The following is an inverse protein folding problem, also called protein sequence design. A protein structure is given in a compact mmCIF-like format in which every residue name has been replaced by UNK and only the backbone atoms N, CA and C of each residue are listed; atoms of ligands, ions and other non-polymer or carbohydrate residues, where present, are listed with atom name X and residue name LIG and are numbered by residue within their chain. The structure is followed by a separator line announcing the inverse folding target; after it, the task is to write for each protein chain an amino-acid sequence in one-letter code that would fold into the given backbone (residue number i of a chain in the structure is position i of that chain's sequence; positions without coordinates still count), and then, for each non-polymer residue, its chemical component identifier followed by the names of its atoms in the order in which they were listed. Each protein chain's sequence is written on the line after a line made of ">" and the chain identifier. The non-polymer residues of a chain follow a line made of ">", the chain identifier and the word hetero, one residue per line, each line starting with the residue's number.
data_IF_866463925679
#
_entry.id   IF_866463925679
#
_cell.length_a   1.000
_cell.length_b   1.000
_cell.length_c   1.000
_cell.angle_alpha   90.00
_cell.angle_beta   90.00
_cell.angle_gamma   90.00
#
_symmetry.space_group_name_H-M   'P 1'
#
loop_
_entity.id
_entity.type
_entity.pdbx_description
1 polymer ?
#
# COMPACT_ATOMS: atom_id res chain seq x y z
N UNK A 1 27.12 -10.86 6.07
CA UNK A 1 27.48 -9.64 5.90
C UNK A 1 25.90 -9.40 5.16
N UNK A 2 25.64 -7.87 5.67
CA UNK A 2 24.56 -7.51 5.42
C UNK A 2 24.11 -7.06 4.16
N UNK A 3 23.76 -7.71 3.03
CA UNK A 3 23.96 -6.96 1.66
C UNK A 3 23.03 -6.15 1.51
N UNK A 4 22.71 -4.61 1.26
CA UNK A 4 21.73 -3.49 0.46
C UNK A 4 20.89 -2.86 1.54
N UNK A 5 21.85 -1.79 2.06
CA UNK A 5 20.96 -0.56 2.13
C UNK A 5 20.87 0.25 1.09
N UNK A 6 20.80 0.07 0.02
CA UNK A 6 20.96 1.04 -1.05
C UNK A 6 19.36 2.12 -0.68
N UNK A 7 20.10 3.19 0.21
CA UNK A 7 18.97 4.40 0.12
C UNK A 7 18.32 4.49 -1.65
N UNK A 8 17.26 5.32 -1.17
CA UNK A 8 15.95 5.90 -2.05
C UNK A 8 16.81 6.74 -2.51
N UNK A 9 17.24 6.73 -3.62
CA UNK A 9 17.62 8.62 -4.31
C UNK A 9 16.13 9.03 -5.05
N UNK A 10 15.30 8.25 -5.48
CA UNK A 10 14.35 9.00 -6.42
C UNK A 10 14.55 8.80 -7.52
N UNK A 11 15.16 7.68 -8.13
CA UNK A 11 15.38 8.13 -9.62
C UNK A 11 14.10 6.98 -10.40
N UNK A 12 14.17 7.41 -11.64
CA UNK A 12 13.38 6.50 -12.67
C UNK A 12 13.19 5.45 -12.50
N UNK A 13 14.32 4.60 -12.14
CA UNK A 13 14.62 3.21 -11.94
C UNK A 13 14.45 2.46 -10.52
N UNK A 14 14.26 3.28 -9.73
CA UNK A 14 13.61 2.78 -8.34
C UNK A 14 12.29 3.24 -8.04
N UNK A 15 11.68 2.05 -7.19
CA UNK A 15 10.30 1.95 -7.07
C UNK A 15 10.15 2.37 -5.81
N UNK A 16 9.31 3.69 -5.41
CA UNK A 16 9.19 4.46 -3.94
C UNK A 16 8.41 2.88 -3.38
N UNK A 17 7.75 2.03 -4.27
CA UNK A 17 7.15 1.20 -3.28
C UNK A 17 7.84 -0.20 -2.90
N UNK A 18 8.54 -0.13 -3.24
CA UNK A 18 9.94 -1.32 -3.05
C UNK A 18 10.25 -1.15 -1.90
N UNK A 19 11.06 0.68 -1.40
CA UNK A 19 11.19 1.10 -0.94
C UNK A 19 10.33 1.20 0.52
N UNK A 20 9.00 1.09 0.65
CA UNK A 20 8.49 1.38 1.74
C UNK A 20 7.70 -0.14 2.01
N UNK A 21 7.77 -1.02 0.92
CA UNK A 21 7.51 -2.51 1.13
C UNK A 21 8.47 -3.05 2.19
N UNK A 22 9.54 -2.75 1.80
CA UNK A 22 11.24 -2.98 2.74
C UNK A 22 11.55 -2.75 3.95
N UNK A 23 10.81 -1.27 4.05
CA UNK A 23 10.46 -0.53 5.49
C UNK A 23 9.34 -0.80 6.42
N UNK A 24 8.12 -1.25 5.69
CA UNK A 24 7.02 -1.63 6.80
C UNK A 24 7.54 -3.22 7.12
N UNK A 25 8.04 -4.14 6.20
CA UNK A 25 8.74 -5.24 7.19
C UNK A 25 10.20 -4.93 7.92
N UNK A 26 10.94 -4.33 7.63
CA UNK A 26 12.07 -3.87 8.77
C UNK A 26 11.56 -2.80 10.07
N UNK A 27 10.18 -2.13 9.68
CA UNK A 27 9.73 -1.58 10.69
C UNK A 27 9.33 -2.82 11.71
N UNK A 28 8.45 -3.10 10.98
CA UNK A 28 7.43 -4.21 11.36
C UNK A 28 8.92 -5.61 12.53
N UNK A 29 9.79 -5.70 12.12
CA UNK A 29 10.12 -6.81 13.27
C UNK A 29 11.06 -5.79 14.44
N UNK A 30 10.86 -4.75 14.32
CA UNK A 30 11.71 -3.18 15.69
C UNK A 30 10.20 -3.62 16.27
N UNK A 31 10.20 -4.04 17.77
CA UNK A 31 9.17 -3.86 18.69
C UNK A 31 10.01 -3.01 19.52
N UNK A 32 9.80 -2.10 20.16
CA UNK A 32 10.20 -1.12 20.95
C UNK A 32 8.96 -0.83 22.29
N UNK A 33 9.62 -1.34 23.15
CA UNK A 33 8.69 -0.58 24.15
C UNK A 33 8.02 0.55 24.64
N UNK A 34 7.28 1.37 24.71
CA UNK A 34 6.91 2.23 25.42
C UNK A 34 6.80 3.30 23.97
N UNK A 35 7.38 2.84 22.36
CA UNK A 35 7.56 3.87 21.33
C UNK A 35 6.30 3.63 20.61
N UNK A 36 5.27 4.59 19.99
CA UNK A 36 4.18 4.30 19.26
C UNK A 36 4.80 4.06 18.12
N UNK A 37 4.30 2.79 16.97
CA UNK A 37 4.73 2.33 16.14
C UNK A 37 5.35 3.26 14.56
N UNK A 38 4.09 4.48 15.22
CA UNK A 38 4.06 5.14 14.00
C UNK A 38 5.27 6.34 14.02
N UNK A 39 5.41 6.65 15.47
CA UNK A 39 6.59 7.54 15.99
C UNK A 39 7.76 7.33 15.60
N UNK A 40 8.18 5.37 15.68
CA UNK A 40 9.29 4.47 15.27
C UNK A 40 9.27 4.73 13.84
N UNK A 41 8.43 4.50 13.02
CA UNK A 41 8.69 4.16 11.24
C UNK A 41 9.19 6.16 10.68
N UNK A 42 7.98 6.97 11.33
CA UNK A 42 9.00 8.31 11.04
C UNK A 42 10.16 8.51 11.05
N UNK A 43 10.49 8.03 12.53
CA UNK A 43 11.91 8.15 12.94
C UNK A 43 13.25 7.34 12.34
N UNK A 44 12.60 6.30 11.75
CA UNK A 44 13.81 5.60 10.50
C UNK A 44 13.43 5.82 9.29
N UNK A 45 12.40 6.28 8.63
CA UNK A 45 12.52 6.19 7.19
C UNK A 45 13.74 7.72 6.53
N UNK A 46 13.94 9.01 7.57
CA UNK A 46 15.13 9.31 6.95
C UNK A 46 16.32 8.49 6.54
N UNK A 47 16.97 7.44 7.13
CA UNK A 47 17.77 6.11 7.16
C UNK A 47 17.83 5.73 5.97
N UNK A 48 16.73 5.58 5.46
CA UNK A 48 16.19 4.74 4.29
C UNK A 48 16.26 5.92 2.65
N UNK A 49 16.43 7.06 2.72
CA UNK A 49 16.23 8.13 1.55
C UNK A 49 18.06 8.73 1.68
N UNK A 50 18.14 9.06 0.10
CA UNK A 50 18.94 9.85 -0.24
C UNK A 50 18.54 10.77 -1.04
N UNK A 51 19.95 12.31 -0.90
CA UNK A 51 19.75 13.15 -2.34
C UNK A 51 18.88 14.24 -1.60
N UNK A 52 17.81 14.15 -2.61
CA UNK A 52 16.49 15.12 -2.90
C UNK A 52 15.46 14.39 -1.99
N UNK A 53 15.29 13.13 -1.74
CA UNK A 53 14.30 12.80 -1.10
C UNK A 53 14.55 13.17 0.39
N UNK A 54 15.79 12.76 0.77
CA UNK A 54 16.19 13.11 2.33
C UNK A 54 16.08 14.24 2.73
N UNK A 55 16.18 15.20 1.69
CA UNK A 55 16.13 16.22 1.87
C UNK A 55 14.56 17.26 1.95
N UNK A 56 13.87 16.53 1.27
CA UNK A 56 12.30 16.70 0.68
C UNK A 56 11.75 16.45 2.44
N UNK A 57 12.23 15.10 2.90
CA UNK A 57 11.54 14.76 4.09
C UNK A 57 11.81 15.94 5.09
N UNK A 58 13.45 16.43 5.34
CA UNK A 58 13.70 17.13 6.64
C UNK A 58 13.42 18.60 6.29
N UNK A 59 12.65 18.73 5.08
CA UNK A 59 11.57 20.25 5.00
C UNK A 59 10.71 20.31 6.54
N UNK A 60 10.36 21.68 6.99
CA UNK A 60 9.61 21.68 7.94
C UNK A 60 8.40 21.46 7.76
N UNK A 61 7.55 21.44 6.40
CA UNK A 61 6.39 20.66 6.33
C UNK A 61 6.12 18.93 6.15
N UNK A 62 7.04 18.48 5.75
CA UNK A 62 7.20 17.19 6.37
C UNK A 62 7.68 17.17 7.94
N UNK A 63 8.83 17.08 8.14
CA UNK A 63 8.68 17.38 9.78
C UNK A 63 7.27 17.95 10.25
N UNK A 64 6.29 18.13 10.23
CA UNK A 64 4.90 18.30 10.93
C UNK A 64 4.15 17.39 11.00
N UNK A 65 4.56 15.75 10.36
CA UNK A 65 3.52 15.14 9.93
C UNK A 65 4.11 13.64 11.18
N UNK A 66 2.70 13.89 12.06
CA UNK A 66 2.83 13.10 13.34
C UNK A 66 2.18 11.29 13.33
N UNK A 67 1.48 11.45 11.80
CA UNK A 67 1.11 9.95 11.66
C UNK A 67 1.85 9.20 10.13
N UNK A 68 1.90 8.03 10.24
CA UNK A 68 2.66 7.03 9.84
C UNK A 68 2.03 7.34 8.04
N UNK A 69 0.85 7.21 8.21
CA UNK A 69 -0.21 7.06 6.91
C UNK A 69 -0.03 8.16 6.07
N UNK A 70 -0.27 9.65 6.60
CA UNK A 70 0.09 11.23 6.12
C UNK A 70 1.29 10.87 5.51
N UNK A 71 2.07 10.73 5.91
CA UNK A 71 3.55 10.56 5.70
C UNK A 71 3.82 10.11 4.65
N UNK A 72 3.41 8.79 4.19
CA UNK A 72 3.56 7.66 3.48
C UNK A 72 2.39 8.35 2.01
N UNK A 73 1.02 8.95 2.36
CA UNK A 73 0.49 9.78 1.49
C UNK A 73 1.23 10.97 0.99
N UNK A 74 1.60 11.78 1.51
CA UNK A 74 2.76 12.93 0.96
C UNK A 74 4.25 11.99 0.14
N UNK A 75 4.46 11.58 0.79
CA UNK A 75 5.86 10.38 -0.09
C UNK A 75 5.44 9.95 -1.60
N UNK A 76 4.41 9.44 -1.34
CA UNK A 76 3.79 8.60 -2.86
C UNK A 76 2.91 9.55 -3.39
N UNK A 77 2.28 11.08 -3.28
CA UNK A 77 2.23 11.53 -4.14
C UNK A 77 3.19 12.78 -4.93
N UNK A 78 4.10 12.36 -3.95
CA UNK A 78 5.48 13.34 -4.48
C UNK A 78 5.94 12.53 -5.71
N UNK A 79 6.31 11.33 -5.40
CA UNK A 79 7.61 10.48 -5.86
C UNK A 79 7.01 9.46 -6.74
N UNK A 80 5.64 9.36 -6.40
CA UNK A 80 5.16 8.20 -7.10
C UNK A 80 4.19 8.92 -8.58
N UNK A 81 4.12 8.80 -9.91
CA UNK A 81 3.61 8.98 -10.93
C UNK A 81 1.91 9.12 -10.80
N UNK A 82 1.40 10.21 -11.30
CA UNK A 82 0.19 10.83 -10.74
C UNK A 82 -0.66 9.73 -12.11
N UNK A 83 -0.19 9.12 -12.94
CA UNK A 83 -1.20 8.21 -14.05
C UNK A 83 -1.03 7.04 -13.14
N UNK A 84 0.18 6.51 -12.82
CA UNK A 84 -0.11 5.00 -12.19
C UNK A 84 -0.69 5.07 -10.78
N UNK A 85 -0.63 6.37 -10.10
CA UNK A 85 -1.81 6.44 -8.76
C UNK A 85 -3.63 6.16 -9.81
N UNK A 86 -3.63 6.83 -10.67
CA UNK A 86 -5.08 6.54 -11.28
C UNK A 86 -5.33 5.33 -11.80
N UNK A 87 -3.97 4.70 -12.39
CA UNK A 87 -4.26 3.20 -13.22
C UNK A 87 -4.47 2.05 -11.81
N UNK A 88 -3.88 2.54 -11.05
CA UNK A 88 -4.50 1.37 -10.14
C UNK A 88 -5.69 1.43 -9.10
N UNK A 89 -6.10 2.62 -8.94
CA UNK A 89 -7.45 3.37 -8.53
C UNK A 89 -8.07 2.67 -9.07
N UNK A 90 -8.25 2.63 -10.82
CA UNK A 90 -9.38 2.23 -11.75
C UNK A 90 -9.02 1.07 -11.47
N UNK A 91 -8.08 0.16 -11.39
CA UNK A 91 -7.89 -1.50 -10.72
C UNK A 91 -8.88 -2.05 -9.75
N UNK A 92 -8.80 -1.03 -8.59
CA UNK A 92 -9.50 -1.50 -7.34
C UNK A 92 -10.92 -0.82 -7.89
N UNK A 93 -11.24 -0.19 -8.19
CA UNK A 93 -12.64 0.77 -8.74
C UNK A 93 -13.35 -0.12 -9.50
N UNK A 94 -12.81 -0.66 -10.13
CA UNK A 94 -13.50 -1.40 -11.49
C UNK A 94 -12.93 -2.93 -11.47
N UNK A 95 -12.77 -3.17 -10.46
CA UNK A 95 -12.35 -4.66 -10.18
C UNK A 95 -13.20 -5.78 -10.55
N UNK A 96 -13.03 -6.81 -11.70
CA UNK A 96 -13.35 -7.71 -12.68
C UNK A 96 -13.33 -8.86 -12.05
N UNK A 97 -13.57 -10.04 -11.92
CA UNK A 97 -13.20 -11.46 -11.54
C UNK A 97 -12.99 -12.30 -13.10
N UNK A 98 -11.77 -12.54 -13.60
CA UNK A 98 -11.51 -13.19 -14.99
C UNK A 98 -13.01 -14.17 -15.16
N UNK A 99 -13.00 -14.61 -16.20
CA UNK A 99 -13.78 -15.93 -16.49
C UNK A 99 -13.45 -17.01 -16.21
N UNK A 100 -11.87 -17.91 -15.87
CA UNK A 100 -12.08 -18.56 -15.37
C UNK A 100 -11.24 -18.27 -14.17
N UNK A 101 -10.94 -17.35 -13.73
CA UNK A 101 -9.77 -17.12 -12.52
C UNK A 101 -10.93 -17.49 -11.33
N UNK A 102 -10.14 -18.65 -10.19
CA UNK A 102 -10.65 -19.05 -8.73
C UNK A 102 -10.85 -17.63 -8.01
N UNK A 103 -12.21 -17.97 -6.99
CA UNK A 103 -12.40 -16.60 -6.18
C UNK A 103 -11.12 -16.15 -5.41
N UNK A 104 -10.26 -17.31 -5.04
CA UNK A 104 -9.11 -17.28 -4.19
C UNK A 104 -8.31 -16.54 -4.90
N UNK A 105 -8.15 -16.52 -6.15
CA UNK A 105 -6.91 -16.14 -7.03
C UNK A 105 -7.28 -14.92 -6.93
N UNK A 106 -8.70 -14.49 -7.70
CA UNK A 106 -9.23 -13.06 -7.58
C UNK A 106 -9.09 -12.00 -6.51
N UNK A 107 -9.17 -12.66 -5.46
CA UNK A 107 -9.05 -12.16 -4.20
C UNK A 107 -7.87 -11.68 -3.69
N UNK A 108 -6.74 -12.91 -4.08
CA UNK A 108 -5.26 -12.53 -4.38
C UNK A 108 -4.94 -11.20 -4.86
N UNK A 109 -5.33 -11.87 -6.20
CA UNK A 109 -5.06 -10.41 -7.29
C UNK A 109 -5.72 -8.77 -6.40
N UNK A 110 -6.47 -8.93 -6.65
CA UNK A 110 -7.45 -7.95 -5.81
C UNK A 110 -6.25 -7.19 -4.58
N UNK A 111 -5.89 -8.30 -3.86
CA UNK A 111 -5.55 -7.73 -2.34
C UNK A 111 -4.13 -7.27 -2.78
N UNK A 112 -3.62 -7.50 -3.94
CA UNK A 112 -2.54 -6.94 -4.50
C UNK A 112 -2.59 -5.45 -5.36
N UNK A 113 -3.31 -5.10 -5.67
CA UNK A 113 -3.98 -4.17 -5.82
C UNK A 113 -4.05 -3.00 -4.52
N UNK A 114 -4.45 -3.07 -3.81
CA UNK A 114 -4.34 -2.41 -2.33
C UNK A 114 -2.82 -1.93 -1.88
N UNK A 115 -2.12 -3.59 -1.94
CA UNK A 115 -0.90 -3.53 -2.00
C UNK A 115 0.03 -2.83 -2.68
N UNK A 116 -0.04 -2.25 -3.69
CA UNK A 116 0.28 -1.67 -5.38
C UNK A 116 -0.07 -0.21 -4.58
N UNK A 117 -1.21 0.09 -4.69
CA UNK A 117 -1.43 1.50 -4.28
C UNK A 117 -1.72 2.66 -3.61
N UNK A 118 -0.57 1.41 -2.22
CA UNK A 118 -0.14 1.65 -1.03
C UNK A 118 -0.38 3.05 -0.58
N UNK A 119 -1.72 3.34 -0.22
CA UNK A 119 -3.14 4.38 0.11
C UNK A 119 -3.70 4.07 0.94
N UNK A 120 -4.08 4.43 2.39
CA UNK A 120 -5.02 3.68 3.01
C UNK A 120 -6.37 4.17 3.10
N UNK A 121 -6.50 5.17 2.03
CA UNK A 121 -7.49 5.79 1.68
C UNK A 121 -8.58 5.04 1.32
N UNK A 122 -8.83 3.67 1.16
CA UNK A 122 -10.13 3.27 1.14
C UNK A 122 -10.45 2.67 2.47
N UNK A 123 -11.84 2.41 2.70
CA UNK A 123 -12.11 1.77 3.88
C UNK A 123 -12.40 0.27 3.73
N UNK A 124 -12.14 -0.37 4.29
CA UNK A 124 -12.62 -1.95 4.66
C UNK A 124 -13.41 -2.10 4.33
N UNK A 125 -14.66 -1.22 3.96
CA UNK A 125 -16.22 -1.65 3.83
C UNK A 125 -16.20 -1.68 2.07
N UNK A 126 -15.35 -0.67 1.62
CA UNK A 126 -15.24 -0.04 0.58
C UNK A 126 -14.43 -1.24 -0.41
N UNK A 127 -13.83 -1.76 0.58
CA UNK A 127 -12.77 -3.07 -0.09
C UNK A 127 -13.68 -4.49 -0.24
N UNK A 128 -13.80 -4.93 0.45
CA UNK A 128 -15.48 -5.78 1.02
C UNK A 128 -16.53 -5.15 -0.54
N UNK A 129 -16.62 -4.19 -0.77
CA UNK A 129 -18.52 -3.93 -1.44
C UNK A 129 -17.19 -4.23 -2.73
N UNK A 130 -16.65 -3.92 -3.39
CA UNK A 130 -16.06 -3.38 -4.63
C UNK A 130 -15.73 -5.04 -4.83
N UNK A 131 -15.10 -5.75 -4.34
CA UNK A 131 -14.91 -7.41 -4.01
C UNK A 131 -15.82 -7.89 -4.33
N UNK A 132 -17.00 -7.55 -3.72
CA UNK A 132 -18.36 -8.86 -3.74
C UNK A 132 -19.05 -7.90 -5.09
N UNK A 133 -19.01 -6.69 -5.88
CA UNK A 133 -19.62 -6.23 -6.85
C UNK A 133 -18.85 -6.67 -7.97
N UNK A 134 -17.63 -7.37 -8.00
CA UNK A 134 -16.69 -7.62 -8.84
C UNK A 134 -16.43 -9.56 -9.68
N UNK A 135 -17.28 -10.21 -8.85
CA UNK A 135 -17.09 -11.83 -9.08
C UNK A 135 -18.22 -12.07 -10.44
N UNK A 136 -17.64 -12.88 -11.43
CA UNK A 136 -18.76 -12.98 -12.56
C UNK A 136 -19.77 -14.07 -11.62
N UNK A 137 -20.94 -14.45 -12.89
CA UNK A 137 -22.58 -14.74 -12.03
C UNK A 137 -22.76 -16.24 -11.34
N UNK A 138 -21.61 -16.94 -11.87
CA UNK A 138 -21.40 -18.18 -11.65
C UNK A 138 -20.26 -18.30 -10.58
N UNK A 139 -19.53 -17.78 -9.98
CA UNK A 139 -18.85 -17.18 -8.87
C UNK A 139 -19.92 -16.79 -7.88
N UNK A 140 -20.61 -15.69 -8.54
CA UNK A 140 -21.69 -15.16 -7.21
C UNK A 140 -22.85 -16.05 -7.05
N UNK A 141 -22.89 -16.99 -7.70
CA UNK A 141 -23.84 -18.46 -7.33
C UNK A 141 -23.87 -19.07 -6.32
N UNK A 142 -22.13 -19.84 -6.47
CA UNK A 142 -21.69 -20.66 -5.00
C UNK A 142 -21.31 -19.43 -3.89
N UNK A 143 -21.84 -18.26 -3.67
CA UNK A 143 -21.43 -17.67 -2.19
C UNK A 143 -22.64 -17.70 -1.54
N UNK A 144 -24.15 -17.53 -2.43
CA UNK A 144 -25.53 -17.46 -2.40
C UNK A 144 -25.64 -18.80 -1.48
N UNK A 145 -24.90 -19.56 -1.02
CA UNK A 145 -25.67 -21.07 -0.49
C UNK A 145 -25.69 -20.73 1.39
N UNK A 146 -24.65 -19.82 1.58
CA UNK A 146 -24.20 -19.52 3.26
C UNK A 146 -24.74 -18.27 3.93
N UNK A 147 -25.92 -17.46 3.10
CA UNK A 147 -26.67 -16.86 3.71
C UNK A 147 -28.30 -16.69 3.77
N UNK A 148 -28.60 -18.09 3.70
CA UNK A 148 -29.82 -18.68 4.53
C UNK A 148 -29.31 -19.85 4.86
N UNK A 149 -29.06 -19.86 6.09
CA UNK A 149 -29.10 -20.42 7.38
C UNK A 149 -28.54 -20.61 8.46
N UNK A 150 -28.70 -19.69 9.44
CA UNK A 150 -29.27 -20.03 10.85
C UNK A 150 -29.32 -18.77 11.49
#
# INVERSE_FOLDING_TARGET
>A
MIQNNALFHGLSNESPRELVQKFIKLAGSLKINGVPKDALKLRLLPYSLAGNVSRWLNNRSALSITLWDDMLNKFMTRYFPSSKMAEWRKKITHFEQEEDEMLRDAWESYSDYFLQYLHHGFEEQFRIETFYGGPTKTTRFSLTPYVKGN
#
